data_IF_152917080153
#
_entry.id   IF_152917080153
#
_cell.length_a   1.000
_cell.length_b   1.000
_cell.length_c   1.000
_cell.angle_alpha   90.00
_cell.angle_beta   90.00
_cell.angle_gamma   90.00
#
_symmetry.space_group_name_H-M   'P 1'
#
loop_
_entity.id
_entity.type
_entity.pdbx_description
1 polymer ?
#
# COMPACT_ATOMS: atom_id res chain seq x y z
N UNK A 1 8.20 -64.75 19.28
CA UNK A 1 6.78 -63.89 19.19
C UNK A 1 5.40 -64.92 19.36
N UNK A 2 5.71 -65.65 18.94
CA UNK A 2 4.55 -67.07 18.78
C UNK A 2 4.02 -67.14 20.56
N UNK A 3 5.51 -67.21 21.37
CA UNK A 3 4.99 -67.62 22.88
C UNK A 3 4.07 -66.48 23.47
N UNK A 4 4.54 -65.33 22.96
CA UNK A 4 3.63 -64.12 23.39
C UNK A 4 2.08 -64.11 23.17
N UNK A 5 2.10 -64.74 22.28
CA UNK A 5 0.15 -64.81 21.73
C UNK A 5 -0.64 -66.05 22.28
N UNK A 6 0.45 -67.12 22.17
CA UNK A 6 -0.13 -68.03 23.19
C UNK A 6 -0.28 -67.76 24.43
N UNK A 7 0.80 -67.25 25.22
CA UNK A 7 0.35 -66.38 26.49
C UNK A 7 -1.15 -65.34 26.94
N UNK A 8 -0.97 -65.06 25.36
CA UNK A 8 -2.47 -63.85 25.62
C UNK A 8 -3.49 -64.93 25.86
N UNK A 9 -3.64 -66.28 25.19
CA UNK A 9 -4.77 -66.62 24.67
C UNK A 9 -4.96 -67.86 26.16
N UNK A 10 -3.88 -67.86 26.43
CA UNK A 10 -3.89 -68.75 28.40
C UNK A 10 -5.16 -68.22 28.83
N UNK A 11 -5.05 -66.76 28.91
CA UNK A 11 -6.05 -66.19 30.13
C UNK A 11 -7.12 -66.56 30.30
N UNK A 12 -7.20 -66.96 31.55
CA UNK A 12 -8.58 -67.91 32.48
C UNK A 12 -9.83 -66.86 31.78
N UNK A 13 -10.06 -66.03 31.36
CA UNK A 13 -11.25 -65.29 31.24
C UNK A 13 -11.23 -65.45 29.78
N UNK A 14 -10.50 -65.71 28.82
CA UNK A 14 -10.59 -66.06 27.24
C UNK A 14 -11.25 -67.51 27.04
N UNK A 15 -10.33 -68.26 27.77
CA UNK A 15 -10.65 -69.95 27.98
C UNK A 15 -12.42 -70.05 28.19
N UNK A 16 -12.56 -68.60 29.14
CA UNK A 16 -13.76 -69.08 29.94
C UNK A 16 -14.74 -68.71 28.69
N UNK A 17 -14.42 -68.02 28.02
CA UNK A 17 -15.30 -67.22 26.19
C UNK A 17 -15.14 -68.24 25.47
N UNK A 18 -14.00 -68.51 25.31
CA UNK A 18 -13.89 -69.39 23.93
C UNK A 18 -15.12 -71.36 24.53
N UNK A 19 -15.18 -71.48 25.58
CA UNK A 19 -15.78 -72.93 25.95
C UNK A 19 -17.21 -72.50 26.62
N UNK A 20 -17.58 -71.24 25.97
CA UNK A 20 -19.29 -70.54 26.38
C UNK A 20 -19.90 -71.07 25.10
N UNK A 21 -21.10 -71.52 25.35
CA UNK A 21 -22.23 -72.58 25.00
C UNK A 21 -22.68 -71.66 23.66
N UNK A 22 -22.92 -72.09 22.09
CA UNK A 22 -22.63 -71.77 20.99
C UNK A 22 -23.33 -70.20 20.89
N UNK A 23 -24.34 -70.20 21.57
CA UNK A 23 -25.08 -68.38 21.50
C UNK A 23 -24.36 -67.15 22.01
N UNK A 24 -23.54 -67.51 23.16
CA UNK A 24 -22.98 -66.81 23.50
C UNK A 24 -21.19 -65.97 22.55
N UNK A 25 -21.48 -67.38 22.38
CA UNK A 25 -19.84 -66.89 21.21
C UNK A 25 -20.00 -66.50 19.94
N UNK A 26 -21.46 -66.56 19.38
CA UNK A 26 -21.70 -65.52 18.39
C UNK A 26 -21.68 -64.62 18.60
N UNK A 27 -22.46 -64.41 19.69
CA UNK A 27 -22.76 -62.47 20.05
C UNK A 27 -21.17 -62.02 19.98
N UNK A 28 -20.61 -62.58 20.82
CA UNK A 28 -19.74 -62.28 21.25
C UNK A 28 -18.30 -61.60 19.88
N UNK A 29 -18.47 -62.72 19.09
CA UNK A 29 -17.87 -62.51 18.19
C UNK A 29 -18.52 -61.59 16.81
N UNK A 30 -20.02 -61.43 16.90
CA UNK A 30 -20.38 -60.30 16.31
C UNK A 30 -20.25 -59.16 16.76
N UNK A 31 -19.86 -58.84 17.77
CA UNK A 31 -19.46 -57.23 19.00
C UNK A 31 -18.13 -56.99 18.50
N UNK A 32 -17.53 -57.84 18.55
CA UNK A 32 -16.06 -58.06 17.98
C UNK A 32 -15.71 -57.63 16.77
N UNK A 33 -16.89 -58.17 15.92
CA UNK A 33 -16.83 -57.96 13.73
C UNK A 33 -17.07 -56.03 13.98
N UNK A 34 -18.05 -55.80 14.72
CA UNK A 34 -19.16 -54.30 14.62
C UNK A 34 -17.81 -53.19 15.08
N UNK A 35 -17.26 -53.47 16.09
CA UNK A 35 -15.85 -52.95 16.42
C UNK A 35 -15.18 -52.84 15.71
N UNK A 36 -14.49 -54.11 14.96
CA UNK A 36 -13.76 -53.97 14.52
C UNK A 36 -13.69 -53.34 12.62
N UNK A 37 -15.16 -53.36 12.29
CA UNK A 37 -15.53 -52.53 11.13
C UNK A 37 -15.66 -51.10 11.68
N UNK A 38 -15.87 -50.95 12.72
CA UNK A 38 -16.11 -49.20 13.31
C UNK A 38 -14.32 -48.70 12.80
N UNK A 39 -14.10 -49.08 14.02
CA UNK A 39 -12.40 -48.89 13.43
C UNK A 39 -12.03 -48.84 12.13
N UNK A 40 -12.16 -50.07 11.31
CA UNK A 40 -11.77 -50.22 10.45
C UNK A 40 -11.91 -48.63 9.57
N UNK A 41 -13.14 -48.05 9.52
CA UNK A 41 -13.79 -47.47 8.82
C UNK A 41 -13.24 -45.46 9.37
N UNK A 42 -13.22 -45.63 10.33
CA UNK A 42 -12.20 -44.44 11.32
C UNK A 42 -10.79 -44.41 10.76
N UNK A 43 -9.79 -45.10 10.72
CA UNK A 43 -8.74 -45.08 10.74
C UNK A 43 -8.19 -45.14 9.28
N UNK A 44 -9.03 -45.61 7.95
CA UNK A 44 -8.73 -46.50 6.65
C UNK A 44 -9.36 -45.56 6.57
N UNK A 45 -10.64 -45.47 6.29
CA UNK A 45 -11.69 -44.84 4.87
C UNK A 45 -12.15 -42.96 5.47
N UNK A 46 -12.53 -42.71 6.83
CA UNK A 46 -12.25 -41.50 6.83
C UNK A 46 -10.86 -40.50 6.18
N UNK A 47 -9.60 -40.69 6.58
CA UNK A 47 -8.35 -40.01 5.89
C UNK A 47 -8.83 -39.52 4.32
N UNK A 48 -9.24 -40.61 3.47
CA UNK A 48 -9.64 -40.68 2.26
C UNK A 48 -10.31 -39.98 1.51
N UNK A 49 -11.04 -40.14 2.28
CA UNK A 49 -12.80 -39.34 1.80
C UNK A 49 -12.50 -37.61 2.43
N UNK A 50 -11.99 -37.24 3.54
CA UNK A 50 -11.62 -35.97 3.79
C UNK A 50 -10.59 -35.32 3.06
N UNK A 51 -9.59 -36.14 2.88
CA UNK A 51 -8.63 -35.53 1.89
C UNK A 51 -8.77 -34.82 0.46
N UNK A 52 -9.85 -35.33 0.05
CA UNK A 52 -10.26 -35.34 -1.43
C UNK A 52 -10.77 -34.10 -1.35
N UNK A 53 -11.98 -34.09 -0.31
CA UNK A 53 -12.45 -32.52 -0.10
C UNK A 53 -11.32 -31.24 0.26
N UNK A 54 -10.73 -31.72 0.99
CA UNK A 54 -9.44 -30.77 1.17
C UNK A 54 -8.72 -30.40 0.17
N UNK A 55 -8.17 -31.10 -1.11
CA UNK A 55 -7.86 -30.76 -2.12
C UNK A 55 -8.64 -30.02 -3.26
N UNK A 56 -9.69 -30.21 -3.33
CA UNK A 56 -11.29 -29.53 -4.28
C UNK A 56 -11.43 -28.21 -3.61
N UNK A 57 -10.94 -28.04 -2.47
CA UNK A 57 -11.19 -26.75 -1.51
C UNK A 57 -10.01 -26.19 -2.05
N UNK A 58 -8.82 -26.57 -2.06
CA UNK A 58 -7.62 -25.88 -2.26
C UNK A 58 -7.51 -25.25 -3.27
N UNK A 59 -7.84 -26.50 -4.79
CA UNK A 59 -7.79 -26.56 -5.98
C UNK A 59 -8.71 -25.01 -6.19
N UNK A 60 -9.91 -24.67 -6.12
CA UNK A 60 -10.64 -23.71 -5.95
C UNK A 60 -10.61 -22.39 -5.37
N UNK A 61 -9.87 -22.31 -4.31
CA UNK A 61 -8.95 -21.30 -3.81
C UNK A 61 -8.28 -20.83 -4.17
N UNK A 62 -7.00 -21.53 -4.64
CA UNK A 62 -6.35 -21.22 -6.21
C UNK A 62 -6.45 -20.66 -7.69
N UNK A 63 -7.94 -21.49 -7.68
CA UNK A 63 -8.08 -20.90 -8.93
C UNK A 63 -8.30 -19.23 -9.05
N UNK A 64 -9.64 -19.15 -7.95
CA UNK A 64 -10.20 -17.87 -7.97
C UNK A 64 -8.86 -16.76 -7.88
N UNK A 65 -7.54 -17.03 -7.11
CA UNK A 65 -6.60 -16.07 -6.95
C UNK A 65 -5.65 -15.49 -8.44
N UNK A 66 -5.62 -16.56 -9.22
CA UNK A 66 -4.78 -16.63 -10.31
C UNK A 66 -5.50 -15.04 -11.12
N UNK A 67 -6.31 -14.96 -11.26
CA UNK A 67 -6.73 -13.93 -12.17
C UNK A 67 -6.38 -12.41 -11.17
N UNK A 68 -6.62 -12.56 -9.61
CA UNK A 68 -6.27 -11.16 -8.79
C UNK A 68 -4.56 -11.02 -8.75
N UNK A 69 -3.97 -11.96 -9.26
CA UNK A 69 -2.40 -11.91 -9.15
C UNK A 69 -2.30 -11.58 -10.71
N UNK A 70 -2.93 -12.02 -12.06
CA UNK A 70 -2.78 -11.20 -12.93
C UNK A 70 -3.18 -10.24 -13.07
N UNK A 71 -4.45 -9.57 -12.58
CA UNK A 71 -4.18 -8.38 -12.47
C UNK A 71 -3.30 -7.31 -12.20
N UNK A 72 -3.16 -7.56 -10.99
CA UNK A 72 -2.03 -7.23 -10.33
C UNK A 72 -1.00 -6.82 -10.61
N UNK A 73 -0.47 -8.06 -11.79
CA UNK A 73 0.72 -7.87 -12.51
C UNK A 73 0.55 -7.11 -13.55
N UNK A 74 -0.21 -6.59 -14.80
CA UNK A 74 -0.71 -6.31 -15.20
C UNK A 74 -1.09 -4.30 -15.18
N UNK A 75 -1.43 -4.52 -13.93
CA UNK A 75 -1.47 -2.97 -13.39
C UNK A 75 -0.01 -2.75 -12.70
N UNK A 76 1.19 -3.77 -12.27
CA UNK A 76 2.58 -2.72 -12.35
C UNK A 76 2.78 -2.67 -13.54
N UNK A 77 2.42 -3.46 -14.70
CA UNK A 77 3.44 -3.21 -15.97
C UNK A 77 2.91 -1.91 -16.47
N UNK A 78 1.45 -1.87 -16.46
CA UNK A 78 1.00 -0.30 -16.87
C UNK A 78 1.91 0.85 -16.15
N UNK A 79 1.76 0.71 -14.57
CA UNK A 79 2.55 1.44 -13.89
C UNK A 79 3.86 1.63 -14.01
N UNK A 80 4.91 0.81 -14.63
CA UNK A 80 5.87 1.17 -14.80
C UNK A 80 5.92 1.69 -16.49
N UNK A 81 5.39 1.09 -17.19
CA UNK A 81 4.77 2.47 -18.13
C UNK A 81 4.50 3.77 -17.81
N UNK A 82 3.92 3.72 -17.03
CA UNK A 82 3.46 5.33 -16.55
C UNK A 82 4.71 6.12 -16.00
N UNK A 83 5.18 5.51 -15.10
CA UNK A 83 6.53 5.40 -14.40
C UNK A 83 7.35 6.38 -15.71
N UNK A 84 7.68 5.12 -16.88
CA UNK A 84 8.35 5.95 -17.91
C UNK A 84 8.11 6.73 -18.43
N UNK A 85 6.46 7.08 -19.02
CA UNK A 85 6.62 8.16 -19.48
C UNK A 85 6.71 9.38 -18.45
N UNK A 86 6.24 8.99 -17.30
CA UNK A 86 6.46 10.76 -16.67
C UNK A 86 7.80 11.41 -16.64
N UNK A 87 8.78 10.04 -16.64
CA UNK A 87 10.26 10.39 -15.93
C UNK A 87 10.61 10.99 -17.58
N UNK A 88 10.43 9.87 -18.82
CA UNK A 88 10.61 10.69 -20.46
C UNK A 88 10.43 12.05 -20.77
N UNK A 89 8.68 12.46 -20.03
CA UNK A 89 8.02 14.13 -20.22
C UNK A 89 9.67 14.44 -19.08
N UNK A 90 9.62 14.25 -17.85
CA UNK A 90 10.60 15.22 -17.39
C UNK A 90 11.75 15.34 -18.01
N UNK A 91 12.17 14.63 -18.46
CA UNK A 91 13.57 14.49 -19.50
C UNK A 91 13.79 15.41 -20.62
N UNK A 92 12.66 15.16 -21.49
CA UNK A 92 12.06 16.14 -22.67
C UNK A 92 11.92 17.45 -22.16
N UNK A 93 11.02 17.78 -21.06
CA UNK A 93 10.26 18.97 -20.40
C UNK A 93 11.07 19.58 -19.98
N UNK A 94 12.21 19.85 -19.57
CA UNK A 94 13.61 19.97 -19.21
C UNK A 94 13.05 21.43 -17.67
N UNK A 95 12.62 20.87 -16.86
CA UNK A 95 12.38 21.23 -15.29
C UNK A 95 13.93 20.65 -14.77
N UNK A 96 14.77 21.40 -15.06
CA UNK A 96 16.17 21.91 -14.55
C UNK A 96 16.21 21.83 -13.50
N UNK A 97 15.72 20.89 -11.89
CA UNK A 97 15.70 21.27 -11.02
C UNK A 97 16.97 21.86 -10.31
N UNK A 98 16.90 22.99 -9.89
CA UNK A 98 18.40 23.30 -10.52
C UNK A 98 19.47 22.91 -9.44
N UNK A 99 20.67 22.12 -9.76
CA UNK A 99 21.84 21.95 -8.85
C UNK A 99 22.17 22.83 -8.13
N UNK A 100 21.99 24.01 -7.83
CA UNK A 100 22.41 25.13 -6.80
C UNK A 100 21.32 26.17 -7.34
N UNK A 101 20.27 26.38 -7.19
CA UNK A 101 19.69 27.88 -7.22
C UNK A 101 19.61 28.16 -5.63
N UNK A 102 20.58 29.07 -5.26
CA UNK A 102 20.51 29.38 -3.85
C UNK A 102 19.12 30.38 -3.78
N UNK A 103 18.30 30.42 -2.60
CA UNK A 103 17.17 30.30 -2.10
C UNK A 103 16.91 32.01 -2.42
N UNK A 104 18.18 32.93 -2.38
CA UNK A 104 18.20 34.37 -2.92
C UNK A 104 17.46 34.74 -4.19
N UNK A 105 18.03 33.39 -5.05
CA UNK A 105 18.04 33.78 -6.92
C UNK A 105 15.87 33.57 -6.48
N UNK A 106 15.59 32.17 -6.26
CA UNK A 106 14.31 32.19 -6.63
C UNK A 106 13.36 32.94 -5.83
N UNK A 107 13.62 33.76 -4.69
CA UNK A 107 13.50 35.08 -3.52
C UNK A 107 13.09 36.13 -4.78
N UNK A 108 14.21 36.03 -5.54
CA UNK A 108 14.41 37.96 -6.41
C UNK A 108 13.61 37.32 -7.89
N UNK A 109 13.56 36.29 -8.23
CA UNK A 109 12.97 35.99 -9.29
C UNK A 109 11.03 36.15 -8.93
N UNK A 110 10.72 35.27 -8.06
CA UNK A 110 9.35 35.69 -7.08
C UNK A 110 9.27 37.10 -7.00
N UNK A 111 10.05 37.83 -6.27
CA UNK A 111 9.40 38.98 -5.81
C UNK A 111 9.92 40.10 -7.57
N UNK A 112 10.55 39.88 -8.55
CA UNK A 112 10.65 40.04 -9.91
C UNK A 112 9.10 40.16 -10.16
N UNK A 113 8.65 38.00 -10.56
CA UNK A 113 6.97 38.15 -10.42
C UNK A 113 6.05 38.39 -10.45
N UNK A 114 6.71 38.96 -8.48
CA UNK A 114 5.18 39.64 -8.25
C UNK A 114 4.97 41.58 -8.26
N UNK A 115 6.47 41.92 -8.32
CA UNK A 115 6.53 43.31 -8.89
C UNK A 115 5.74 43.58 -10.57
N UNK A 116 5.87 42.35 -11.11
CA UNK A 116 5.33 42.75 -12.70
C UNK A 116 4.06 42.71 -12.69
N UNK A 117 3.61 42.10 -11.57
CA UNK A 117 1.60 41.86 -11.32
C UNK A 117 1.48 42.80 -10.53
N UNK A 118 1.96 44.17 -10.58
CA UNK A 118 0.94 45.24 -9.84
C UNK A 118 0.60 44.58 -8.58
N UNK A 119 1.10 43.81 -7.87
CA UNK A 119 0.44 42.80 -6.75
C UNK A 119 1.44 43.47 -4.87
N UNK A 120 0.64 43.94 -3.90
CA UNK A 120 1.38 44.72 -3.06
C UNK A 120 1.84 43.35 -2.23
N UNK A 121 2.62 43.15 -1.93
CA UNK A 121 3.38 42.50 -0.69
C UNK A 121 3.36 42.59 0.64
N UNK A 122 2.15 42.16 1.52
CA UNK A 122 2.22 42.27 2.61
C UNK A 122 3.19 42.14 3.60
N UNK A 123 3.28 40.55 3.66
CA UNK A 123 4.50 39.58 4.15
C UNK A 123 4.69 38.47 3.39
N UNK A 124 5.87 38.64 3.32
CA UNK A 124 6.71 37.60 2.93
C UNK A 124 7.88 36.80 4.22
N UNK A 125 7.05 35.29 4.51
CA UNK A 125 8.20 35.31 5.41
C UNK A 125 8.59 33.51 4.83
N UNK A 126 9.55 33.34 5.19
CA UNK A 126 9.93 31.70 5.28
C UNK A 126 9.21 30.42 6.04
N UNK A 127 8.86 29.79 5.65
CA UNK A 127 7.81 28.90 6.55
C UNK A 127 8.27 27.38 7.23
N UNK A 128 10.00 27.33 7.06
CA UNK A 128 10.75 26.14 6.80
C UNK A 128 11.01 25.64 6.04
N UNK A 129 11.85 24.30 6.05
CA UNK A 129 13.00 23.61 5.29
C UNK A 129 12.67 22.31 5.28
N UNK A 130 12.21 21.48 4.66
CA UNK A 130 12.22 19.87 5.19
C UNK A 130 12.48 18.81 3.52
N UNK A 131 13.27 18.42 4.47
CA UNK A 131 13.83 16.87 3.50
C UNK A 131 12.57 16.15 2.83
N UNK A 132 12.50 16.44 1.47
CA UNK A 132 11.15 15.58 1.10
C UNK A 132 11.81 13.76 1.17
N UNK A 133 11.86 13.00 1.40
CA UNK A 133 11.86 11.60 1.72
C UNK A 133 12.22 10.54 0.12
N UNK A 134 11.28 11.22 -0.36
CA UNK A 134 11.04 10.26 -1.70
C UNK A 134 11.98 11.23 -2.67
N UNK A 135 11.83 12.35 -2.86
CA UNK A 135 12.53 13.07 -4.02
C UNK A 135 14.15 13.49 -3.82
N UNK A 136 14.66 13.00 -2.68
CA UNK A 136 15.95 13.35 -2.25
C UNK A 136 16.49 14.91 -2.00
N UNK A 137 15.12 15.84 -2.05
CA UNK A 137 15.30 17.08 -2.58
C UNK A 137 15.20 17.60 -1.14
N UNK A 138 15.24 19.01 -0.56
CA UNK A 138 15.34 19.62 0.32
C UNK A 138 13.85 20.84 -0.21
N UNK A 139 12.49 20.61 -0.02
CA UNK A 139 11.55 21.49 0.16
C UNK A 139 11.44 22.85 1.11
N UNK A 140 11.37 23.97 0.40
CA UNK A 140 11.71 25.72 1.13
C UNK A 140 10.54 25.74 0.85
N UNK A 141 10.00 26.09 2.23
CA UNK A 141 8.16 26.77 2.04
C UNK A 141 8.04 28.41 2.35
N UNK A 142 7.67 29.05 2.11
CA UNK A 142 7.25 30.19 2.06
C UNK A 142 5.46 30.84 2.51
N UNK A 143 5.38 31.66 3.13
CA UNK A 143 3.87 32.42 3.52
C UNK A 143 4.38 33.21 2.59
N UNK A 144 3.36 33.79 2.03
CA UNK A 144 2.76 35.00 1.39
C UNK A 144 1.99 35.28 1.53
N UNK A 145 1.73 36.85 1.90
CA UNK A 145 0.32 37.74 1.79
C UNK A 145 0.71 38.56 1.32
N UNK A 146 -0.50 38.79 0.40
CA UNK A 146 -0.60 40.00 -0.60
C UNK A 146 -1.53 40.72 -0.95
N UNK A 147 -2.01 41.87 -1.38
CA UNK A 147 -3.45 42.86 -1.52
C UNK A 147 -2.94 42.85 -3.02
N UNK A 148 -4.38 43.15 -3.60
CA UNK A 148 -4.35 42.80 -5.28
C UNK A 148 -5.89 43.12 -5.41
N UNK A 149 -6.36 43.86 -7.03
CA UNK A 149 -7.63 43.31 -7.18
C UNK A 149 -7.26 41.87 -8.14
N UNK A 150 -8.77 41.55 -8.49
CA UNK A 150 -8.81 40.49 -9.20
C UNK A 150 -7.88 40.02 -10.30
N UNK A 151 -7.59 41.47 -11.35
CA UNK A 151 -6.66 41.06 -12.73
C UNK A 151 -5.50 40.72 -12.23
N UNK A 152 -4.97 41.49 -10.99
CA UNK A 152 -3.37 41.73 -10.60
C UNK A 152 -3.10 40.58 -10.64
N UNK A 153 -4.46 39.82 -9.77
CA UNK A 153 -4.09 38.41 -9.19
C UNK A 153 -4.16 37.09 -10.11
N UNK A 154 -4.53 37.21 -11.27
CA UNK A 154 -4.67 36.70 -12.57
C UNK A 154 -3.38 37.20 -13.42
N UNK A 155 -2.30 38.32 -13.24
CA UNK A 155 -1.04 38.59 -14.03
C UNK A 155 -0.12 37.97 -13.25
N UNK A 156 -0.57 37.36 -11.83
CA UNK A 156 0.31 37.25 -10.94
C UNK A 156 0.90 35.51 -11.40
N UNK A 157 -0.39 34.39 -11.36
CA UNK A 157 -0.28 33.70 -11.17
C UNK A 157 0.08 32.78 -13.19
N UNK A 158 0.12 33.73 -13.93
CA UNK A 158 0.78 33.74 -15.46
C UNK A 158 2.34 34.61 -15.14
N UNK A 159 2.18 35.12 -14.27
CA UNK A 159 4.04 35.37 -13.68
C UNK A 159 4.62 34.12 -13.53
N UNK A 160 3.74 33.54 -12.39
CA UNK A 160 4.46 32.12 -11.56
C UNK A 160 4.29 30.79 -12.67
N UNK A 161 3.27 30.97 -13.36
CA UNK A 161 3.82 29.83 -14.87
C UNK A 161 4.94 30.20 -15.29
N UNK A 162 5.13 31.36 -16.10
CA UNK A 162 5.85 31.27 -16.61
C UNK A 162 7.20 31.42 -16.23
N UNK A 163 7.78 31.35 -14.59
CA UNK A 163 8.72 30.99 -14.01
C UNK A 163 9.49 29.64 -14.57
N UNK A 164 10.64 29.75 -14.88
CA UNK A 164 11.37 28.59 -15.17
C UNK A 164 11.73 27.53 -13.63
N UNK A 165 11.75 28.15 -12.70
CA UNK A 165 11.76 27.38 -11.61
C UNK A 165 10.43 26.77 -10.94
N UNK A 166 10.68 25.66 -10.08
CA UNK A 166 9.43 25.22 -9.29
C UNK A 166 8.76 25.53 -8.36
N UNK A 167 7.32 26.35 -8.67
CA UNK A 167 6.55 27.40 -7.62
C UNK A 167 5.73 25.62 -7.73
N UNK A 168 5.30 25.85 -6.48
CA UNK A 168 3.96 24.71 -6.23
C UNK A 168 3.66 25.97 -5.00
N UNK A 169 2.23 26.08 -5.14
CA UNK A 169 1.15 27.18 -4.84
C UNK A 169 0.21 26.07 -3.84
N UNK A 170 0.27 26.13 -2.38
CA UNK A 170 -0.80 25.35 -1.41
C UNK A 170 -1.05 26.21 -0.81
N UNK A 171 -2.31 25.53 -0.28
CA UNK A 171 -3.38 26.42 1.11
C UNK A 171 -3.18 27.85 0.76
N UNK A 172 -4.05 28.17 -0.78
CA UNK A 172 -4.72 29.33 -1.03
C UNK A 172 -5.76 30.06 -0.15
N UNK A 173 -5.86 31.19 0.14
CA UNK A 173 -7.15 31.80 0.56
C UNK A 173 -6.75 33.03 0.48
N UNK A 174 -8.45 33.36 -0.10
CA UNK A 174 -8.59 34.77 -0.92
C UNK A 174 -9.69 35.25 -0.07
N UNK A 175 -9.84 36.37 0.53
CA UNK A 175 -10.77 37.28 1.60
C UNK A 175 -10.96 38.60 0.45
N UNK A 176 -12.05 39.13 0.67
CA UNK A 176 -12.42 40.63 0.11
C UNK A 176 -12.25 41.36 1.34
N UNK A 177 -11.34 42.61 0.68
CA UNK A 177 -11.25 43.96 1.51
C UNK A 177 -12.35 44.71 0.59
N UNK A 178 -11.79 45.32 1.57
CA UNK A 178 -13.18 47.21 0.92
C UNK A 178 -12.17 47.32 -0.46
N UNK A 179 -13.06 48.26 -0.81
CA UNK A 179 -12.53 48.65 -2.34
C UNK A 179 -12.10 47.85 -3.22
N UNK A 180 -12.52 46.92 -3.76
CA UNK A 180 -12.68 45.46 -4.75
C UNK A 180 -11.30 44.64 -4.59
N UNK A 181 -10.47 45.18 -3.66
CA UNK A 181 -9.32 44.64 -3.08
C UNK A 181 -9.36 43.03 -2.92
N UNK A 182 -8.64 42.55 -2.78
CA UNK A 182 -8.41 40.46 -2.13
C UNK A 182 -7.21 40.76 -1.30
N UNK A 183 -7.64 40.03 -0.45
CA UNK A 183 -6.23 39.62 0.83
C UNK A 183 -6.01 38.44 0.50
N UNK A 184 -5.14 38.12 -0.59
CA UNK A 184 -4.45 36.56 -0.64
C UNK A 184 -3.59 35.99 -0.03
N UNK A 185 -3.90 34.89 0.61
CA UNK A 185 -2.87 34.45 1.67
C UNK A 185 -2.17 32.73 0.98
N UNK A 186 -0.92 32.78 0.97
CA UNK A 186 -1.08 31.24 -0.09
C UNK A 186 0.18 31.12 0.41
N UNK A 187 0.79 29.67 0.35
CA UNK A 187 1.91 28.96 0.95
C UNK A 187 3.01 28.91 -0.79
N UNK A 188 3.68 28.77 -0.27
CA UNK A 188 4.43 28.71 -1.81
C UNK A 188 5.25 27.68 -1.50
N UNK A 189 5.63 26.84 -2.24
CA UNK A 189 6.61 25.54 -2.00
C UNK A 189 8.04 25.73 -3.01
N UNK A 190 9.20 25.69 -3.18
CA UNK A 190 9.92 25.17 -4.06
C UNK A 190 11.12 24.12 -4.06
N UNK A 191 11.58 23.34 -4.74
CA UNK A 191 12.80 22.38 -4.33
C UNK A 191 14.67 23.10 -4.54
N UNK A 192 15.35 22.39 -3.88
CA UNK A 192 16.86 22.56 -4.03
C UNK A 192 17.44 21.01 -3.62
N UNK A 193 18.32 20.92 -4.32
CA UNK A 193 19.49 19.69 -4.42
C UNK A 193 20.33 19.65 -2.57
N UNK A 194 20.35 20.92 -2.42
CA UNK A 194 21.36 21.45 -1.05
C UNK A 194 20.74 22.12 0.02
N UNK A 195 19.08 22.52 0.26
CA UNK A 195 18.76 22.87 1.27
C UNK A 195 19.48 24.35 1.18
N UNK A 196 18.99 25.18 2.48
CA UNK A 196 19.41 26.33 2.49
C UNK A 196 20.67 26.45 3.28
N UNK A 197 21.63 26.62 2.31
CA UNK A 197 23.21 27.07 3.12
C UNK A 197 23.85 25.87 2.31
N UNK A 198 25.05 25.92 1.49
CA UNK A 198 26.18 26.22 1.37
C UNK A 198 26.98 27.97 1.47
#
# INVERSE_FOLDING_TARGET
MIDKLQSLLSNRYINKAIYAPLKFRLVAMLVLLVLFSLIFYGIFVSPVLTNNASVENHINYMKEQIPLLIKKQKDLEKLKEQVEILEQSNRETKFSIPESHSVPIFLSSLNEAISSSGVTIIDLSPAGVEKNKYLDLYAINFRAKLSCSFPELIKLFIALIDMKDIAIITNMAIKREADENLVVELNLQTYSRQGVGA
#
